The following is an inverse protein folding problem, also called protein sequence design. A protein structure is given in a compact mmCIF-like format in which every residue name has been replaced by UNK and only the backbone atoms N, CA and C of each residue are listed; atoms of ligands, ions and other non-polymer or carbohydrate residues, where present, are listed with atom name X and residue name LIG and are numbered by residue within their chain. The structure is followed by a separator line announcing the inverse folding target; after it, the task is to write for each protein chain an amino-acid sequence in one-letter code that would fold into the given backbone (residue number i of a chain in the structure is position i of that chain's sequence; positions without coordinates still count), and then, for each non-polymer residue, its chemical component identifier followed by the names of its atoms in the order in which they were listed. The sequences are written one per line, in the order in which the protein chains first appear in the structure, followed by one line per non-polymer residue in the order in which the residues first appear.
data_IF_347472301928
#
_entry.id   IF_347472301928
#
_cell.length_a   1.000
_cell.length_b   1.000
_cell.length_c   1.000
_cell.angle_alpha   90.00
_cell.angle_beta   90.00
_cell.angle_gamma   90.00
#
_symmetry.space_group_name_H-M   'P 1'
#
loop_
_entity.id
_entity.type
_entity.pdbx_description
1 polymer ?
#
# COMPACT_ATOMS: atom_id res chain seq x y z
N UNK A 1 -26.53 4.78 -32.19
CA UNK A 1 -25.39 3.91 -32.85
C UNK A 1 -24.09 4.69 -31.75
N UNK A 2 -23.48 3.29 -30.44
CA UNK A 2 -22.93 3.21 -30.22
C UNK A 2 -21.58 2.94 -30.87
N UNK A 3 -20.54 3.57 -31.38
CA UNK A 3 -19.58 3.32 -32.08
C UNK A 3 -18.50 2.27 -30.90
N UNK A 4 -17.94 1.30 -31.68
CA UNK A 4 -17.19 0.45 -31.45
C UNK A 4 -16.18 1.10 -30.68
N UNK A 5 -15.22 1.72 -30.72
CA UNK A 5 -14.59 2.81 -30.21
C UNK A 5 -15.00 3.46 -29.23
N UNK A 6 -15.99 3.61 -28.79
CA UNK A 6 -16.32 4.30 -27.76
C UNK A 6 -16.88 3.53 -26.55
N UNK A 7 -17.23 2.37 -26.33
CA UNK A 7 -17.11 1.25 -25.74
C UNK A 7 -15.85 0.79 -25.38
N UNK A 8 -14.74 0.32 -26.27
CA UNK A 8 -13.16 -0.12 -26.19
C UNK A 8 -12.89 1.46 -24.87
N UNK A 9 -12.69 2.46 -24.92
CA UNK A 9 -12.83 3.63 -24.31
C UNK A 9 -13.28 3.24 -23.07
N UNK A 10 -14.44 3.17 -22.52
CA UNK A 10 -15.43 3.30 -21.19
C UNK A 10 -14.48 2.09 -20.85
N UNK A 11 -14.46 0.54 -21.26
CA UNK A 11 -13.74 -0.20 -21.16
C UNK A 11 -12.40 0.20 -20.16
N UNK A 12 -11.54 0.39 -20.94
CA UNK A 12 -10.15 1.30 -20.47
C UNK A 12 -10.26 1.72 -19.52
N UNK A 13 -11.06 2.61 -20.00
CA UNK A 13 -11.42 3.79 -18.16
C UNK A 13 -11.76 2.70 -16.95
N UNK A 14 -12.69 2.05 -17.20
CA UNK A 14 -13.11 1.38 -15.82
C UNK A 14 -11.96 0.54 -15.42
N UNK A 15 -11.18 -0.73 -16.29
CA UNK A 15 -10.09 -1.42 -15.79
C UNK A 15 -9.30 -0.30 -14.85
N UNK A 16 -8.64 0.98 -15.24
CA UNK A 16 -7.85 1.99 -14.74
C UNK A 16 -8.09 2.03 -13.11
N UNK A 17 -9.38 2.15 -13.12
CA UNK A 17 -9.75 2.90 -12.11
C UNK A 17 -10.23 1.69 -10.63
N UNK A 18 -9.93 0.52 -11.22
CA UNK A 18 -10.05 -0.34 -10.30
C UNK A 18 -8.61 -0.72 -9.78
N UNK A 19 -7.41 -0.32 -10.72
CA UNK A 19 -6.09 -0.38 -10.06
C UNK A 19 -5.70 0.69 -8.96
N UNK A 20 -6.44 1.87 -9.30
CA UNK A 20 -6.68 2.80 -8.18
C UNK A 20 -7.08 2.72 -6.53
N UNK A 21 -7.90 1.79 -6.98
CA UNK A 21 -8.18 1.29 -5.68
C UNK A 21 -7.95 -0.37 -5.31
N UNK A 22 -6.35 -0.51 -5.54
CA UNK A 22 -5.83 -1.37 -4.94
C UNK A 22 -5.83 -1.52 -3.72
N UNK A 23 -7.24 -2.28 -2.85
CA UNK A 23 -7.50 -2.25 -1.26
C UNK A 23 -6.68 -3.17 -0.73
N UNK A 24 -6.05 -2.49 0.60
CA UNK A 24 -4.90 -2.95 1.50
C UNK A 24 -4.93 -4.17 1.71
N UNK A 25 -3.91 -5.74 1.82
CA UNK A 25 -3.95 -6.52 2.41
C UNK A 25 -3.83 -6.90 3.87
N UNK A 26 -5.28 -7.59 4.24
CA UNK A 26 -5.52 -7.70 5.54
C UNK A 26 -4.20 -7.57 6.67
N UNK A 27 -4.49 -6.62 7.53
CA UNK A 27 -3.45 -6.37 8.52
C UNK A 27 -3.07 -4.58 8.40
N UNK A 28 -3.53 -4.14 6.88
CA UNK A 28 -2.66 -3.47 6.66
C UNK A 28 -4.06 -1.96 6.37
N UNK A 29 -3.31 -0.85 6.33
CA UNK A 29 -4.57 0.10 6.11
C UNK A 29 -3.54 0.78 5.01
N UNK A 30 -4.24 1.96 4.15
CA UNK A 30 -4.05 2.80 3.54
C UNK A 30 -3.98 3.93 4.52
N UNK A 31 -2.47 4.65 4.65
CA UNK A 31 -2.12 5.65 4.85
C UNK A 31 -2.93 6.84 4.49
N UNK A 32 -3.13 7.04 3.04
CA UNK A 32 -3.26 8.20 2.61
C UNK A 32 -2.43 8.93 2.27
N UNK A 33 -2.44 10.19 1.04
CA UNK A 33 -1.86 11.21 0.00
C UNK A 33 -0.69 11.70 1.35
N UNK A 34 -0.72 11.47 2.28
CA UNK A 34 0.24 12.17 3.97
C UNK A 34 1.06 10.95 4.12
N UNK A 35 1.54 10.21 2.97
CA UNK A 35 2.55 8.93 3.19
C UNK A 35 3.80 9.45 3.66
N UNK A 36 4.29 9.11 5.45
CA UNK A 36 5.21 9.08 6.52
C UNK A 36 5.91 8.00 6.41
N UNK A 37 6.80 7.88 7.49
CA UNK A 37 7.62 7.02 7.67
C UNK A 37 6.44 5.66 9.04
N UNK A 38 7.04 4.60 8.16
CA UNK A 38 6.45 3.23 8.71
C UNK A 38 7.57 2.48 9.70
N UNK A 39 7.64 2.18 10.97
CA UNK A 39 8.30 1.27 11.62
C UNK A 39 8.53 0.15 11.48
N UNK A 40 9.50 -0.54 11.11
CA UNK A 40 9.91 -1.85 10.40
C UNK A 40 11.28 -2.32 11.78
N UNK A 41 10.77 -3.25 11.80
CA UNK A 41 11.55 -4.70 12.55
C UNK A 41 12.88 -4.68 12.02
N UNK A 42 13.94 -4.46 13.18
CA UNK A 42 15.30 -5.11 11.89
C UNK A 42 16.60 -3.84 11.50
N UNK A 43 15.30 -2.63 11.23
CA UNK A 43 16.04 -1.19 11.17
C UNK A 43 16.30 -0.30 12.32
N UNK A 44 18.01 0.27 12.62
CA UNK A 44 17.95 1.07 13.69
C UNK A 44 17.77 2.13 13.92
N UNK A 45 16.79 2.47 12.70
CA UNK A 45 15.33 3.76 13.30
C UNK A 45 14.72 4.16 11.98
N UNK A 46 13.47 3.92 12.09
CA UNK A 46 12.55 4.78 10.78
C UNK A 46 13.45 5.96 10.08
N UNK A 47 13.97 6.75 11.19
CA UNK A 47 14.61 8.11 10.65
C UNK A 47 16.22 7.71 9.99
N UNK A 48 16.63 6.58 10.23
CA UNK A 48 18.20 6.22 9.53
C UNK A 48 18.10 5.62 8.19
N UNK A 49 16.72 4.71 8.24
CA UNK A 49 15.97 3.80 7.19
C UNK A 49 14.83 4.68 6.49
N UNK A 50 15.15 5.48 6.17
CA UNK A 50 13.46 6.25 5.63
C UNK A 50 13.34 5.38 4.20
N UNK A 51 12.63 4.66 4.38
CA UNK A 51 11.48 4.20 3.56
C UNK A 51 10.07 4.53 2.87
N UNK A 52 10.61 5.58 1.85
CA UNK A 52 8.76 6.19 1.86
C UNK A 52 7.87 5.09 0.93
N UNK A 53 7.02 4.72 2.15
CA UNK A 53 5.69 3.79 2.25
C UNK A 53 4.60 4.56 1.64
N UNK A 54 4.42 5.11 0.21
CA UNK A 54 3.41 5.53 -0.27
C UNK A 54 2.12 4.23 -0.27
N UNK A 55 2.84 2.89 0.21
CA UNK A 55 1.86 1.78 -0.18
C UNK A 55 1.37 1.54 1.19
N UNK A 56 0.54 0.33 1.52
CA UNK A 56 0.09 -0.42 2.72
C UNK A 56 0.95 -0.14 3.49
N UNK A 57 0.35 0.26 5.32
CA UNK A 57 0.75 0.02 6.37
C UNK A 57 0.12 -0.83 6.94
N UNK A 58 1.06 -1.46 8.45
CA UNK A 58 0.60 -2.22 9.06
C UNK A 58 0.13 -0.98 9.65
N UNK A 59 -0.96 -2.19 10.21
CA UNK A 59 -2.36 -1.84 11.64
C UNK A 59 -1.51 -0.68 12.61
N UNK A 60 -2.30 -0.14 13.07
CA UNK A 60 -1.77 0.66 14.69
C UNK A 60 -1.82 -0.71 15.12
N UNK A 61 0.00 -0.39 16.41
CA UNK A 61 -0.22 -1.72 17.03
C UNK A 61 0.99 -2.76 16.59
N UNK A 62 0.94 -3.04 15.19
CA UNK A 62 2.11 -4.01 14.58
C UNK A 62 2.80 -3.25 13.77
N UNK A 63 4.17 -4.02 13.84
CA UNK A 63 5.48 -3.19 13.05
C UNK A 63 5.69 -4.34 11.81
N UNK A 64 6.41 -3.90 10.91
CA UNK A 64 6.88 -4.85 9.62
C UNK A 64 8.17 -5.47 9.69
N UNK A 65 8.21 -6.33 9.56
CA UNK A 65 9.47 -7.11 10.09
C UNK A 65 9.99 -6.99 8.28
N UNK A 66 11.34 -6.81 8.37
CA UNK A 66 12.54 -6.39 7.34
C UNK A 66 12.65 -7.41 6.42
N UNK A 67 12.37 -8.63 7.39
CA UNK A 67 12.90 -10.10 6.88
C UNK A 67 11.80 -10.42 5.69
N UNK A 68 10.87 -11.13 6.58
CA UNK A 68 9.42 -11.57 6.29
C UNK A 68 8.36 -10.59 5.28
N UNK A 69 8.65 -9.59 5.71
CA UNK A 69 7.74 -8.04 5.14
C UNK A 69 5.78 -8.48 5.33
N UNK A 70 6.37 -9.17 6.57
CA UNK A 70 4.31 -9.27 7.46
C UNK A 70 4.60 -8.07 8.79
N UNK A 71 3.57 -8.06 8.76
CA UNK A 71 2.87 -7.47 9.96
C UNK A 71 2.84 -8.03 11.40
N UNK A 72 3.74 -7.77 12.18
CA UNK A 72 4.08 -8.52 13.60
C UNK A 72 3.91 -7.84 14.43
N UNK A 73 3.48 -8.17 15.18
CA UNK A 73 2.95 -7.44 17.17
C UNK A 73 3.84 -7.05 17.72
N UNK A 74 5.32 -8.00 17.85
CA UNK A 74 6.77 -7.91 18.67
C UNK A 74 8.17 -8.37 17.11
N UNK A 75 8.57 -7.83 17.16
CA UNK A 75 10.03 -8.14 16.28
C UNK A 75 10.41 -9.56 16.97
N UNK A 76 10.75 -10.25 15.96
CA UNK A 76 11.50 -11.64 16.14
C UNK A 76 12.90 -11.36 16.18
#
# INVERSE_FOLDING_TARGET
MIRLTVLIVLFTIVLSLQELNAECPPGQYDPGPDCSFEVICGLPSAHSARRHYCDCWCNPGTVRDSITNECVEKCP
#
